data_IF_780762537545
#
_entry.id   IF_780762537545
#
_cell.length_a   1.000
_cell.length_b   1.000
_cell.length_c   1.000
_cell.angle_alpha   90.00
_cell.angle_beta   90.00
_cell.angle_gamma   90.00
#
_symmetry.space_group_name_H-M   'P 1'
#
loop_
_entity.id
_entity.type
_entity.pdbx_description
1 polymer ?
#
# COMPACT_ATOMS: atom_id res chain seq x y z
N UNK A 1 48.48 -30.81 -50.54
CA UNK A 1 48.29 -31.76 -49.48
C UNK A 1 48.15 -31.73 -48.09
N UNK A 2 46.84 -31.97 -47.70
CA UNK A 2 46.68 -33.58 -47.89
C UNK A 2 47.10 -33.62 -46.02
N UNK A 3 45.87 -33.44 -44.93
CA UNK A 3 44.74 -34.43 -44.58
C UNK A 3 44.24 -33.87 -42.83
N UNK A 4 42.17 -34.43 -43.50
CA UNK A 4 41.53 -34.78 -42.22
C UNK A 4 41.59 -35.64 -41.05
N UNK A 5 42.38 -35.51 -40.11
CA UNK A 5 41.45 -37.49 -40.00
C UNK A 5 40.36 -37.01 -39.16
N UNK A 6 39.39 -37.33 -39.74
CA UNK A 6 38.25 -38.62 -39.86
C UNK A 6 38.27 -38.91 -38.17
N UNK A 7 36.01 -39.11 -37.16
CA UNK A 7 35.58 -39.48 -36.52
C UNK A 7 36.21 -40.81 -35.78
N UNK A 8 36.38 -40.83 -34.54
CA UNK A 8 36.06 -42.41 -33.49
C UNK A 8 34.92 -41.85 -33.27
N UNK A 9 33.62 -42.89 -33.83
CA UNK A 9 32.20 -43.31 -33.43
C UNK A 9 32.82 -45.16 -32.26
N UNK A 10 32.77 -44.84 -30.75
CA UNK A 10 32.40 -46.21 -30.10
C UNK A 10 30.78 -45.62 -29.50
N UNK A 11 30.27 -46.53 -29.37
CA UNK A 11 29.04 -47.18 -28.74
C UNK A 11 28.75 -46.73 -27.24
N UNK A 12 27.58 -46.47 -27.47
CA UNK A 12 26.35 -46.32 -26.18
C UNK A 12 26.64 -46.83 -24.94
N UNK A 13 26.41 -46.53 -23.94
CA UNK A 13 25.44 -46.90 -22.99
C UNK A 13 24.41 -46.02 -22.13
N UNK A 14 23.12 -46.16 -21.55
CA UNK A 14 22.21 -45.65 -20.79
C UNK A 14 22.59 -44.65 -19.73
N UNK A 15 21.02 -44.23 -20.00
CA UNK A 15 20.13 -43.41 -19.15
C UNK A 15 20.82 -43.04 -17.64
N UNK A 16 20.88 -41.33 -17.89
CA UNK A 16 20.42 -40.45 -17.06
C UNK A 16 19.91 -39.55 -17.15
N UNK A 17 18.83 -39.26 -16.02
CA UNK A 17 17.67 -38.23 -16.10
C UNK A 17 18.61 -37.20 -15.78
N UNK A 18 17.26 -36.17 -16.11
CA UNK A 18 17.62 -34.61 -15.85
C UNK A 18 16.55 -34.30 -14.86
N UNK A 19 17.43 -34.01 -13.48
CA UNK A 19 17.13 -34.17 -12.30
C UNK A 19 18.08 -32.63 -11.36
N UNK A 20 17.28 -32.03 -11.36
CA UNK A 20 17.27 -30.16 -10.60
C UNK A 20 18.27 -30.96 -9.15
N UNK A 21 19.35 -30.38 -9.32
CA UNK A 21 19.95 -30.81 -7.45
C UNK A 21 19.33 -29.70 -6.76
N UNK A 22 18.63 -30.43 -5.78
CA UNK A 22 18.19 -29.57 -4.66
C UNK A 22 19.36 -29.99 -3.58
N UNK A 23 19.91 -28.40 -3.25
CA UNK A 23 20.51 -29.09 -2.46
C UNK A 23 20.41 -29.20 -0.88
N UNK A 24 20.28 -29.93 -0.13
CA UNK A 24 19.75 -30.31 0.86
C UNK A 24 20.87 -30.20 2.08
N UNK A 25 20.39 -29.08 3.25
CA UNK A 25 20.99 -28.57 4.12
C UNK A 25 20.33 -29.27 5.48
N UNK A 26 21.55 -30.14 6.27
CA UNK A 26 20.68 -31.31 6.95
C UNK A 26 20.48 -30.29 8.39
N UNK A 27 19.45 -30.59 9.32
CA UNK A 27 19.34 -30.05 10.80
C UNK A 27 20.47 -29.76 11.17
N UNK A 28 20.55 -28.81 12.09
CA UNK A 28 21.54 -28.60 13.52
C UNK A 28 20.81 -27.35 14.36
N UNK A 29 19.95 -27.79 15.37
CA UNK A 29 19.34 -27.28 16.37
C UNK A 29 20.68 -26.08 17.25
N UNK A 30 20.14 -25.07 17.39
CA UNK A 30 20.33 -24.04 17.78
C UNK A 30 19.26 -22.89 18.00
N UNK A 31 19.68 -22.99 19.54
CA UNK A 31 18.18 -22.01 19.88
C UNK A 31 18.79 -20.94 19.09
N UNK A 32 17.94 -20.21 18.09
CA UNK A 32 17.60 -18.80 17.89
C UNK A 32 16.55 -18.21 17.99
N UNK A 33 16.68 -17.55 19.13
CA UNK A 33 15.73 -15.77 19.30
C UNK A 33 14.86 -15.54 17.86
N UNK A 34 13.89 -16.28 18.06
CA UNK A 34 12.59 -16.15 17.19
C UNK A 34 12.33 -14.50 16.49
N UNK A 35 12.68 -14.29 15.70
CA UNK A 35 12.52 -13.16 14.90
C UNK A 35 11.14 -12.70 14.35
N UNK A 36 10.37 -11.92 14.70
CA UNK A 36 9.07 -11.65 14.85
C UNK A 36 8.22 -11.87 13.39
N UNK A 37 7.52 -12.40 13.46
CA UNK A 37 7.11 -13.10 11.86
C UNK A 37 5.62 -12.23 11.23
N UNK A 38 5.63 -10.71 11.56
CA UNK A 38 4.83 -9.80 10.97
C UNK A 38 5.96 -8.58 10.10
N UNK A 39 5.11 -8.39 9.45
CA UNK A 39 5.56 -6.91 8.97
C UNK A 39 4.65 -5.99 9.82
N UNK A 40 5.34 -5.43 10.88
CA UNK A 40 4.11 -4.37 11.57
C UNK A 40 3.18 -3.55 10.29
N UNK A 41 2.06 -3.58 10.54
CA UNK A 41 1.12 -2.63 10.40
C UNK A 41 0.47 -2.19 10.99
N UNK A 42 0.42 -1.48 12.17
CA UNK A 42 -0.64 -1.16 12.96
C UNK A 42 -1.73 0.30 12.49
N UNK A 43 -2.69 -0.05 11.67
CA UNK A 43 -3.73 0.97 11.64
C UNK A 43 -3.94 1.33 12.78
N UNK A 44 -4.64 2.22 13.16
CA UNK A 44 -5.12 2.70 14.22
C UNK A 44 -6.61 2.35 14.56
N UNK A 45 -6.65 1.20 15.43
CA UNK A 45 -7.85 0.64 15.63
C UNK A 45 -8.56 -0.76 14.57
N UNK A 46 -8.24 -1.61 14.89
CA UNK A 46 -8.95 -2.89 14.39
C UNK A 46 -9.50 -3.59 16.08
N UNK A 47 -10.45 -3.09 16.47
CA UNK A 47 -11.57 -3.63 16.94
C UNK A 47 -12.66 -4.01 15.98
N UNK A 48 -13.46 -5.29 15.83
CA UNK A 48 -14.55 -5.51 14.63
C UNK A 48 -15.87 -3.94 14.84
N UNK A 49 -15.79 -3.15 14.55
CA UNK A 49 -16.89 -2.71 14.28
C UNK A 49 -18.40 -3.51 14.06
N UNK A 50 -18.76 -4.17 15.22
CA UNK A 50 -20.11 -4.61 14.88
C UNK A 50 -21.13 -4.13 14.79
N UNK A 51 -21.55 -3.74 13.55
CA UNK A 51 -22.79 -3.03 13.53
C UNK A 51 -24.06 -3.98 14.22
N UNK A 52 -24.73 -3.58 15.22
CA UNK A 52 -25.91 -4.32 15.80
C UNK A 52 -26.87 -4.60 14.46
N UNK A 53 -27.18 -6.01 14.08
CA UNK A 53 -28.07 -6.24 12.98
C UNK A 53 -28.86 -5.84 13.11
N UNK A 54 -29.76 -5.12 11.81
CA UNK A 54 -30.98 -4.47 11.60
C UNK A 54 -31.72 -5.27 12.18
N UNK A 55 -32.49 -4.85 13.65
CA UNK A 55 -33.82 -5.46 13.95
C UNK A 55 -34.68 -4.22 13.32
N UNK A 56 -35.59 -4.53 12.56
CA UNK A 56 -36.97 -3.86 12.24
C UNK A 56 -37.12 -2.21 12.17
N UNK A 57 -36.47 -1.45 11.48
CA UNK A 57 -36.20 0.24 11.67
C UNK A 57 -37.94 0.47 10.60
N UNK A 58 -39.13 0.15 11.59
CA UNK A 58 -40.42 1.06 10.90
C UNK A 58 -39.72 2.33 10.24
N UNK A 59 -40.03 2.94 9.05
CA UNK A 59 -39.85 3.84 8.71
C UNK A 59 -40.00 5.51 9.41
N UNK A 60 -39.04 5.71 9.93
CA UNK A 60 -38.59 7.19 10.12
C UNK A 60 -36.93 7.28 10.58
N UNK A 61 -36.38 7.97 9.55
CA UNK A 61 -35.11 7.87 9.85
C UNK A 61 -34.52 9.21 10.68
N UNK A 62 -34.13 8.92 11.64
CA UNK A 62 -33.91 10.62 12.47
C UNK A 62 -33.07 10.96 11.81
N UNK A 63 -33.08 12.81 11.70
CA UNK A 63 -32.61 13.86 11.28
C UNK A 63 -31.01 13.82 11.83
N UNK A 64 -30.13 13.73 11.40
CA UNK A 64 -28.49 14.02 12.03
C UNK A 64 -28.79 14.99 11.75
N UNK A 65 -28.66 15.69 13.45
CA UNK A 65 -28.12 16.78 13.28
C UNK A 65 -27.08 17.64 12.57
N UNK A 66 -26.41 18.48 11.78
CA UNK A 66 -25.20 18.90 11.28
C UNK A 66 -24.73 19.23 12.46
N UNK A 67 -23.23 18.50 12.74
CA UNK A 67 -22.38 18.65 13.62
C UNK A 67 -22.50 19.99 13.95
N UNK A 68 -22.04 20.36 15.05
CA UNK A 68 -21.20 22.00 15.11
C UNK A 68 -20.04 22.13 14.37
N UNK A 69 -20.02 22.96 13.70
CA UNK A 69 -18.77 23.29 13.12
C UNK A 69 -17.46 23.34 14.48
N UNK A 70 -16.87 22.38 13.94
CA UNK A 70 -15.23 21.63 15.06
C UNK A 70 -14.57 22.86 15.04
N UNK A 71 -13.58 23.30 14.21
CA UNK A 71 -13.03 24.33 13.27
C UNK A 71 -12.09 23.82 13.13
N UNK A 72 -10.74 24.52 12.84
CA UNK A 72 -9.98 24.02 12.25
C UNK A 72 -8.85 22.84 13.46
N UNK A 73 -8.15 22.47 13.17
CA UNK A 73 -6.93 21.75 13.90
C UNK A 73 -6.00 21.82 13.25
N UNK A 74 -4.91 23.02 13.27
CA UNK A 74 -4.31 22.95 13.07
C UNK A 74 -2.84 22.36 13.45
N UNK A 75 -1.90 22.26 12.47
CA UNK A 75 -0.69 21.33 12.83
C UNK A 75 0.28 22.51 14.22
N UNK A 76 0.81 22.02 14.60
CA UNK A 76 1.90 22.07 15.94
C UNK A 76 3.41 22.83 15.32
N UNK A 77 2.99 24.34 15.81
CA UNK A 77 4.08 24.99 16.22
C UNK A 77 5.83 24.63 16.75
N UNK A 78 5.06 23.96 18.00
CA UNK A 78 6.11 23.93 18.94
C UNK A 78 5.70 21.97 19.69
N UNK A 79 6.84 21.19 20.20
CA UNK A 79 6.38 19.87 20.32
C UNK A 79 7.87 19.89 21.91
N UNK A 80 6.83 19.29 22.55
CA UNK A 80 7.40 19.22 24.39
C UNK A 80 7.95 17.67 24.22
N UNK A 81 9.09 17.72 23.49
CA UNK A 81 9.79 16.27 22.94
C UNK A 81 10.41 15.70 24.89
N UNK A 82 10.01 14.20 24.75
CA UNK A 82 10.34 13.67 26.39
C UNK A 82 11.27 12.63 25.70
N UNK A 83 12.13 12.23 26.80
CA UNK A 83 13.40 11.56 26.73
C UNK A 83 13.64 10.09 27.41
N UNK A 84 11.54 10.01 27.88
CA UNK A 84 11.48 8.62 27.65
C UNK A 84 10.74 7.72 26.52
N UNK A 85 10.55 8.77 25.26
CA UNK A 85 10.48 8.44 24.02
C UNK A 85 11.20 8.12 22.85
N UNK A 86 11.22 7.41 21.52
CA UNK A 86 12.51 7.41 20.83
C UNK A 86 11.75 7.21 19.53
N UNK A 87 12.42 8.06 18.04
CA UNK A 87 11.96 7.57 17.24
C UNK A 87 13.59 6.80 16.57
N UNK A 88 12.75 5.25 15.75
CA UNK A 88 13.89 4.76 15.27
C UNK A 88 13.58 4.41 13.95
N UNK A 89 14.99 5.18 13.86
CA UNK A 89 14.80 4.71 12.19
C UNK A 89 14.95 3.18 11.45
N UNK A 90 14.31 2.57 10.45
CA UNK A 90 14.44 1.56 10.26
C UNK A 90 14.88 1.43 8.37
N UNK A 91 15.11 0.80 7.84
CA UNK A 91 14.84 -0.30 6.28
C UNK A 91 13.99 -1.24 6.50
N UNK A 92 12.96 -1.88 6.42
CA UNK A 92 12.33 -3.12 5.88
C UNK A 92 13.20 -3.66 4.65
N UNK A 93 13.53 -4.78 4.46
CA UNK A 93 14.03 -5.46 3.17
C UNK A 93 13.28 -6.82 2.84
N UNK A 94 13.46 -7.57 2.38
CA UNK A 94 13.08 -8.68 1.89
C UNK A 94 12.57 -9.79 3.17
N UNK A 95 11.68 -10.28 3.52
CA UNK A 95 11.23 -11.45 4.61
C UNK A 95 11.06 -12.91 4.07
N UNK A 96 11.27 -13.63 4.68
CA UNK A 96 11.58 -15.14 5.22
C UNK A 96 10.12 -15.67 5.56
N UNK A 97 9.70 -16.44 5.16
CA UNK A 97 9.09 -17.34 5.62
C UNK A 97 7.42 -18.13 5.08
N UNK A 98 6.25 -18.72 5.69
CA UNK A 98 5.50 -19.43 4.69
C UNK A 98 4.61 -18.54 4.57
N UNK A 99 4.37 -17.22 5.07
CA UNK A 99 3.64 -16.44 4.76
C UNK A 99 4.03 -15.18 3.97
N UNK A 100 5.20 -15.50 3.16
CA UNK A 100 5.98 -14.61 2.41
C UNK A 100 6.39 -15.38 1.08
N UNK A 101 6.24 -14.18 -0.15
CA UNK A 101 6.48 -14.78 -1.54
C UNK A 101 7.39 -13.67 -2.34
N UNK A 102 7.91 -14.17 -3.23
CA UNK A 102 8.56 -12.40 -4.54
C UNK A 102 7.53 -13.29 -5.20
N UNK A 103 7.21 -11.51 -5.96
CA UNK A 103 6.67 -11.67 -7.04
C UNK A 103 7.71 -11.66 -8.22
N UNK A 104 7.27 -11.86 -9.29
CA UNK A 104 8.05 -12.20 -10.63
C UNK A 104 9.58 -11.59 -10.74
N UNK A 105 9.04 -10.19 -10.59
CA UNK A 105 10.45 -9.65 -11.08
C UNK A 105 10.61 -8.63 -10.15
N UNK A 106 9.99 -7.84 -9.12
CA UNK A 106 10.17 -7.28 -8.13
C UNK A 106 9.47 -7.50 -6.56
N UNK A 107 9.99 -6.95 -5.78
CA UNK A 107 8.63 -6.75 -4.52
C UNK A 107 8.58 -8.41 -3.88
N UNK A 108 7.87 -8.23 -2.72
CA UNK A 108 6.96 -8.91 -2.43
C UNK A 108 5.68 -9.38 -2.00
N UNK A 109 4.85 -10.40 -1.69
CA UNK A 109 3.69 -10.32 -0.48
C UNK A 109 3.67 -11.29 0.61
N UNK A 110 3.13 -10.56 1.82
CA UNK A 110 2.80 -11.37 2.55
C UNK A 110 1.33 -11.81 2.62
N UNK A 111 0.91 -12.95 2.50
CA UNK A 111 -0.50 -13.48 2.46
C UNK A 111 -0.47 -13.55 4.15
N UNK A 112 -2.13 -12.55 4.69
CA UNK A 112 -2.34 -13.15 5.62
C UNK A 112 -3.58 -13.95 5.79
N UNK A 113 -3.92 -14.40 4.59
CA UNK A 113 -5.09 -15.40 3.87
C UNK A 113 -5.32 -16.59 4.24
N UNK A 114 -6.16 -17.14 4.11
CA UNK A 114 -5.83 -18.95 4.12
C UNK A 114 -6.21 -19.49 2.51
N UNK A 115 -5.99 -18.42 1.38
CA UNK A 115 -5.67 -18.97 0.29
C UNK A 115 -4.27 -19.10 -0.17
N UNK A 116 -3.65 -20.78 -0.51
CA UNK A 116 -2.48 -21.11 -0.82
C UNK A 116 -1.27 -20.41 -1.36
N UNK A 117 -0.03 -19.62 -1.02
CA UNK A 117 0.67 -19.32 -1.29
C UNK A 117 1.02 -19.53 -2.98
N UNK A 118 0.72 -20.96 -3.65
CA UNK A 118 0.81 -21.35 -4.96
C UNK A 118 -0.16 -20.47 -5.74
N UNK A 119 -1.52 -20.69 -5.22
CA UNK A 119 -2.33 -20.00 -5.89
C UNK A 119 -1.97 -18.46 -6.44
N UNK A 120 -1.77 -17.98 -4.84
CA UNK A 120 -1.53 -16.19 -5.38
C UNK A 120 -0.25 -15.95 -6.56
N UNK A 121 0.68 -16.98 -6.12
CA UNK A 121 2.07 -16.75 -6.96
C UNK A 121 1.46 -16.72 -8.54
N UNK A 122 0.42 -17.53 -8.56
CA UNK A 122 0.33 -17.75 -10.42
C UNK A 122 -0.82 -16.54 -10.66
N UNK A 123 -1.60 -16.26 -9.59
CA UNK A 123 -2.76 -14.59 -9.66
C UNK A 123 -2.06 -13.39 -9.52
N UNK A 124 -0.85 -13.47 -9.31
CA UNK A 124 0.17 -12.80 -9.14
C UNK A 124 0.75 -12.00 -10.59
N UNK A 125 0.82 -13.11 -11.50
CA UNK A 125 1.14 -12.69 -13.10
C UNK A 125 -0.07 -12.66 -13.68
N UNK A 126 -1.05 -12.59 -13.46
CA UNK A 126 -2.16 -11.91 -14.53
C UNK A 126 -2.58 -10.40 -14.81
N UNK A 127 -2.73 -9.78 -15.90
CA UNK A 127 -2.62 -8.53 -16.20
C UNK A 127 -4.16 -8.38 -14.86
N UNK A 128 -3.86 -6.86 -15.06
CA UNK A 128 -4.97 -5.81 -14.37
C UNK A 128 -6.18 -6.11 -15.54
N UNK A 129 -7.30 -6.42 -14.47
CA UNK A 129 -8.84 -6.27 -15.20
C UNK A 129 -9.33 -5.01 -16.09
N UNK A 130 -8.51 -3.84 -16.07
CA UNK A 130 -8.46 -2.68 -16.61
C UNK A 130 -7.38 -1.86 -17.91
N UNK A 131 -7.59 -1.26 -18.72
CA UNK A 131 -7.24 -0.46 -19.31
C UNK A 131 -7.67 0.79 -18.77
N UNK A 132 -6.16 1.57 -19.14
CA UNK A 132 -6.35 3.42 -19.31
C UNK A 132 -6.08 3.87 -20.76
N UNK A 133 -7.04 5.39 -20.94
CA UNK A 133 -6.90 6.05 -22.00
C UNK A 133 -6.25 7.57 -21.46
N UNK A 134 -5.79 8.28 -22.30
CA UNK A 134 -4.98 9.68 -22.30
C UNK A 134 -5.85 10.40 -23.09
N UNK A 135 -7.34 10.45 -22.89
CA UNK A 135 -8.59 11.18 -23.75
C UNK A 135 -8.69 13.11 -23.19
N UNK A 136 -7.71 12.90 -22.04
CA UNK A 136 -8.34 13.95 -20.85
C UNK A 136 -9.10 13.72 -20.02
N UNK A 137 -9.83 12.35 -20.17
CA UNK A 137 -10.68 12.53 -18.99
C UNK A 137 -9.88 11.70 -17.69
N UNK A 138 -10.79 12.17 -16.28
CA UNK A 138 -10.17 10.89 -15.35
C UNK A 138 -9.63 9.43 -15.13
N UNK A 139 -8.60 9.06 -15.14
CA UNK A 139 -8.58 7.96 -15.21
C UNK A 139 -8.07 7.15 -13.47
N UNK A 140 -7.80 7.98 -12.33
CA UNK A 140 -7.44 7.60 -11.37
C UNK A 140 -8.32 8.85 -10.62
N UNK A 141 -8.68 8.16 -9.26
CA UNK A 141 -9.14 9.09 -8.33
C UNK A 141 -8.02 8.58 -7.00
N UNK A 142 -7.80 9.67 -6.25
CA UNK A 142 -6.66 9.94 -5.26
C UNK A 142 -7.90 10.41 -4.12
N UNK A 143 -7.54 9.52 -2.84
CA UNK A 143 -8.64 10.19 -2.11
C UNK A 143 -8.06 9.85 -1.08
N UNK A 144 -8.54 10.07 0.71
CA UNK A 144 -7.90 9.85 1.81
C UNK A 144 -9.53 9.47 3.04
N UNK A 145 -9.41 8.44 3.43
CA UNK A 145 -10.02 7.80 3.99
C UNK A 145 -9.90 8.89 5.06
N UNK A 146 -8.86 8.90 6.32
CA UNK A 146 -8.18 9.17 7.19
C UNK A 146 -7.46 10.89 6.47
N UNK A 147 -7.91 11.17 5.80
CA UNK A 147 -7.48 13.02 5.15
C UNK A 147 -6.70 13.74 6.48
N UNK A 148 -7.06 14.12 7.93
CA UNK A 148 -6.26 14.51 8.66
C UNK A 148 -4.84 14.26 9.15
N UNK A 149 -5.01 12.82 8.78
CA UNK A 149 -3.17 12.21 9.09
C UNK A 149 -1.80 13.21 8.86
N UNK A 150 -1.03 13.25 9.97
CA UNK A 150 0.14 14.12 9.44
C UNK A 150 1.06 13.24 10.03
N UNK A 151 2.71 13.81 10.24
CA UNK A 151 3.87 13.50 10.44
C UNK A 151 4.46 13.97 11.60
N UNK A 152 5.78 13.25 12.03
CA UNK A 152 6.56 14.28 12.36
C UNK A 152 7.29 15.52 11.43
N UNK A 153 7.43 16.78 11.87
CA UNK A 153 7.64 17.88 12.01
C UNK A 153 8.72 17.84 11.34
N UNK A 154 10.21 17.12 11.41
CA UNK A 154 11.82 17.07 10.78
C UNK A 154 12.24 15.24 11.41
N UNK A 155 13.41 15.42 10.96
CA UNK A 155 13.96 14.34 12.15
C UNK A 155 14.80 14.70 13.26
N UNK A 156 14.19 13.47 14.13
CA UNK A 156 14.61 13.49 15.72
C UNK A 156 14.72 12.70 16.12
N UNK A 157 15.49 12.01 17.65
CA UNK A 157 15.52 10.82 18.09
C UNK A 157 14.34 10.94 18.76
N UNK A 158 13.46 11.95 19.98
CA UNK A 158 12.75 11.94 20.94
C UNK A 158 11.38 12.48 20.19
N UNK A 159 10.18 12.14 20.52
CA UNK A 159 9.30 12.84 19.98
C UNK A 159 8.51 13.40 20.82
N UNK A 160 7.45 14.18 20.70
CA UNK A 160 6.24 14.27 21.57
C UNK A 160 4.82 13.81 21.70
N UNK A 161 4.80 12.62 22.87
CA UNK A 161 3.90 11.78 23.08
C UNK A 161 2.54 12.61 23.26
N UNK A 162 2.57 14.02 23.38
CA UNK A 162 1.02 14.94 23.31
C UNK A 162 0.31 14.97 21.90
N UNK A 163 1.58 14.56 20.74
CA UNK A 163 1.17 14.95 19.37
C UNK A 163 0.20 14.07 19.08
N UNK A 164 -0.67 14.00 18.57
CA UNK A 164 -1.43 13.10 18.02
C UNK A 164 -1.90 12.93 16.55
N UNK A 165 -1.03 13.62 15.27
CA UNK A 165 -0.64 13.29 14.62
C UNK A 165 -1.76 13.52 13.10
N UNK A 166 -2.47 14.43 13.99
CA UNK A 166 -3.67 14.62 13.01
C UNK A 166 -3.60 16.34 12.68
N UNK A 167 -4.29 16.66 11.75
CA UNK A 167 -4.34 18.37 10.93
C UNK A 167 -5.04 18.35 9.88
N UNK A 168 -6.21 19.22 10.15
CA UNK A 168 -7.16 19.69 9.17
C UNK A 168 -6.25 20.51 7.53
N UNK A 169 -5.09 21.02 8.37
CA UNK A 169 -3.85 21.75 7.08
C UNK A 169 -3.69 20.96 6.21
N UNK A 170 -4.34 21.15 5.16
CA UNK A 170 -3.56 20.53 3.65
C UNK A 170 -2.66 20.76 3.30
N UNK A 171 -1.34 21.59 3.82
CA UNK A 171 -0.20 21.62 3.74
C UNK A 171 0.60 20.77 4.55
N UNK A 172 0.11 19.62 5.83
CA UNK A 172 0.77 18.81 6.65
C UNK A 172 0.09 17.72 7.03
N UNK A 173 -1.14 17.47 6.02
CA UNK A 173 -1.41 16.07 6.05
C UNK A 173 -1.59 15.25 4.44
N UNK A 174 -2.48 14.11 4.51
CA UNK A 174 -2.28 13.16 3.24
C UNK A 174 -2.73 13.92 2.42
N UNK A 175 -3.28 15.13 2.12
CA UNK A 175 -3.55 16.08 0.57
C UNK A 175 -2.03 16.40 0.13
N UNK A 176 -1.12 16.96 1.04
CA UNK A 176 0.06 17.18 0.56
C UNK A 176 0.66 15.93 -0.14
N UNK A 177 0.64 14.86 0.29
CA UNK A 177 1.61 13.54 -0.29
C UNK A 177 0.62 13.20 -1.56
N UNK A 178 -1.08 13.44 -1.46
CA UNK A 178 -1.90 13.56 -2.80
C UNK A 178 -1.56 14.12 -3.76
N UNK A 179 -1.23 15.61 -3.10
CA UNK A 179 -0.56 16.33 -4.17
C UNK A 179 0.80 15.88 -5.40
N UNK A 180 1.76 15.21 -4.25
CA UNK A 180 2.82 15.12 -4.99
C UNK A 180 2.62 13.73 -5.86
N UNK A 181 1.93 12.98 -5.76
CA UNK A 181 1.37 11.69 -6.92
C UNK A 181 1.00 11.99 -8.37
N UNK A 182 -0.55 13.16 -7.66
CA UNK A 182 -1.19 13.66 -8.81
C UNK A 182 -0.09 14.49 -9.74
N UNK A 183 0.91 15.45 -9.36
CA UNK A 183 1.71 15.84 -10.21
C UNK A 183 2.37 15.26 -11.22
N UNK A 184 2.63 13.90 -10.57
CA UNK A 184 3.21 13.11 -11.65
C UNK A 184 2.60 12.53 -12.51
N UNK A 185 1.57 11.80 -12.25
CA UNK A 185 0.13 11.10 -12.84
C UNK A 185 -0.21 12.19 -13.92
N UNK A 186 -0.29 13.58 -14.08
CA UNK A 186 -0.86 14.69 -14.69
C UNK A 186 0.39 15.37 -15.33
N UNK A 187 2.02 15.22 -15.38
CA UNK A 187 2.76 15.12 -15.78
C UNK A 187 2.77 14.37 -17.22
N UNK A 188 2.21 12.95 -16.77
CA UNK A 188 2.57 12.12 -17.48
C UNK A 188 1.28 11.76 -19.01
N UNK A 189 0.46 12.70 -18.60
CA UNK A 189 -0.99 13.16 -19.25
C UNK A 189 -1.76 12.14 -19.04
N UNK A 190 -1.83 11.65 -17.27
CA UNK A 190 -3.00 10.80 -17.01
C UNK A 190 -3.72 11.61 -16.04
N UNK A 191 -5.28 11.68 -16.34
CA UNK A 191 -6.63 12.64 -16.41
C UNK A 191 -6.58 11.81 -14.02
N UNK A 192 -6.46 13.07 -13.88
CA UNK A 192 -6.79 12.55 -12.31
C UNK A 192 -7.74 13.53 -11.69
N UNK A 193 -8.49 12.66 -10.58
CA UNK A 193 -9.15 13.25 -9.69
C UNK A 193 -8.20 13.46 -8.29
N UNK A 194 -7.74 14.33 -7.91
CA UNK A 194 -7.62 14.59 -6.69
C UNK A 194 -8.59 15.48 -5.60
N UNK A 195 -9.50 14.22 -4.45
CA UNK A 195 -10.06 14.48 -3.45
C UNK A 195 -9.34 14.94 -2.50
N UNK A 196 -9.71 16.29 -1.75
CA UNK A 196 -9.51 16.51 -0.63
C UNK A 196 -10.14 16.71 0.56
N UNK A 197 -11.66 15.97 0.26
CA UNK A 197 -12.61 16.42 1.50
C UNK A 197 -11.94 15.48 2.76
N UNK A 198 -12.26 16.24 4.08
CA UNK A 198 -11.94 15.74 5.29
C UNK A 198 -12.93 14.60 5.38
N UNK A 199 -12.80 13.43 5.86
CA UNK A 199 -13.55 12.30 6.21
C UNK A 199 -13.39 11.65 7.65
N UNK A 200 -12.66 12.21 7.92
CA UNK A 200 -12.06 11.70 9.88
C UNK A 200 -12.37 12.78 10.88
N UNK A 201 -12.73 14.04 10.23
CA UNK A 201 -12.78 14.94 11.57
C UNK A 201 -14.12 15.95 11.35
N UNK A 202 -14.61 16.16 12.29
CA UNK A 202 -14.44 15.65 13.99
C UNK A 202 -14.63 14.41 14.25
N UNK A 203 -15.32 13.47 13.63
CA UNK A 203 -15.40 12.62 14.04
C UNK A 203 -14.85 11.30 12.83
N UNK A 204 -14.07 10.36 13.89
CA UNK A 204 -12.81 9.45 13.26
C UNK A 204 -14.00 7.94 12.95
N UNK A 205 -14.72 7.83 13.64
CA UNK A 205 -15.92 6.74 13.52
C UNK A 205 -16.72 6.74 12.15
N UNK A 206 -16.62 6.13 11.28
CA UNK A 206 -17.54 6.30 10.18
C UNK A 206 -16.51 6.98 8.85
N UNK A 207 -16.02 6.95 9.12
CA UNK A 207 -14.85 7.96 7.96
C UNK A 207 -14.70 7.15 6.66
N UNK A 208 -14.57 5.48 6.97
CA UNK A 208 -14.81 4.83 5.52
C UNK A 208 -15.94 4.69 5.24
N UNK A 209 -17.18 4.97 5.53
CA UNK A 209 -18.49 5.52 5.29
C UNK A 209 -19.36 6.17 4.26
N UNK A 210 -18.48 7.75 4.73
CA UNK A 210 -17.87 8.64 4.56
C UNK A 210 -17.70 8.86 3.11
N UNK A 211 -16.32 8.34 3.10
CA UNK A 211 -15.49 8.17 2.36
C UNK A 211 -16.22 7.36 0.86
N UNK A 212 -16.70 6.43 1.35
CA UNK A 212 -17.43 5.52 0.05
C UNK A 212 -18.49 6.11 -0.61
N UNK A 213 -19.46 7.12 0.47
CA UNK A 213 -20.09 7.78 -0.24
C UNK A 213 -19.27 9.27 -1.49
N UNK A 214 -18.26 9.56 -1.03
CA UNK A 214 -17.70 10.48 -1.97
C UNK A 214 -17.36 10.02 -3.09
N UNK A 215 -16.55 8.36 -3.27
CA UNK A 215 -16.47 7.53 -4.29
C UNK A 215 -17.44 7.14 -5.35
N UNK A 216 -18.23 7.20 -4.56
CA UNK A 216 -19.40 6.27 -5.39
C UNK A 216 -20.16 7.68 -6.53
N UNK A 217 -19.71 8.49 -5.65
CA UNK A 217 -20.61 9.72 -6.24
C UNK A 217 -19.14 10.45 -7.56
N UNK A 218 -18.47 10.42 -6.93
CA UNK A 218 -17.35 10.44 -8.30
C UNK A 218 -17.18 10.00 -8.95
N UNK A 219 -17.32 8.52 -8.80
CA UNK A 219 -17.20 7.64 -9.89
C UNK A 219 -18.72 7.54 -10.65
N UNK A 220 -19.66 7.64 -10.26
CA UNK A 220 -20.95 7.97 -10.77
C UNK A 220 -20.59 9.02 -12.30
N UNK A 221 -20.10 10.28 -11.64
CA UNK A 221 -19.94 11.30 -12.21
C UNK A 221 -18.74 10.58 -13.44
N UNK A 222 -18.03 10.48 -13.57
CA UNK A 222 -16.72 9.91 -14.23
C UNK A 222 -16.39 8.59 -14.35
N UNK A 223 -17.32 7.88 -15.07
CA UNK A 223 -17.24 6.49 -15.07
C UNK A 223 -15.86 6.16 -16.07
N UNK A 224 -15.25 7.07 -16.47
CA UNK A 224 -13.87 6.75 -17.11
C UNK A 224 -12.59 6.06 -16.30
N UNK A 225 -13.22 6.28 -14.84
CA UNK A 225 -12.29 6.11 -13.45
C UNK A 225 -11.88 4.68 -13.06
N UNK A 226 -10.49 3.95 -13.83
CA UNK A 226 -10.30 2.99 -13.39
C UNK A 226 -9.59 2.36 -12.30
N UNK A 227 -9.11 3.74 -11.28
CA UNK A 227 -8.10 3.36 -10.32
C UNK A 227 -8.04 4.21 -9.37
N UNK A 228 -8.74 3.90 -8.17
CA UNK A 228 -9.18 4.15 -6.87
C UNK A 228 -7.97 4.30 -5.87
N UNK A 229 -7.14 5.04 -5.85
CA UNK A 229 -6.21 4.83 -4.23
C UNK A 229 -6.85 5.93 -3.27
N UNK A 230 -6.89 5.22 -2.09
CA UNK A 230 -7.04 5.62 -0.73
C UNK A 230 -5.21 5.74 -0.04
N UNK A 231 -5.12 7.15 0.07
CA UNK A 231 -3.61 7.10 0.40
C UNK A 231 -3.64 7.51 2.08
N UNK A 232 -2.86 6.94 2.48
CA UNK A 232 -2.94 7.02 4.15
C UNK A 232 -1.46 6.81 4.59
N UNK A 233 -0.97 6.70 6.30
CA UNK A 233 0.14 6.82 6.53
C UNK A 233 -0.26 5.80 8.21
N UNK A 234 0.78 5.10 7.88
CA UNK A 234 0.96 3.16 8.97
C UNK A 234 1.18 3.77 10.20
N UNK A 235 0.54 3.78 11.18
CA UNK A 235 0.80 3.83 13.05
C UNK A 235 1.67 3.20 13.85
N UNK A 236 2.76 2.57 12.70
CA UNK A 236 3.89 1.66 14.02
C UNK A 236 4.19 1.98 14.87
N UNK A 237 3.92 1.75 15.94
CA UNK A 237 4.73 2.52 17.17
C UNK A 237 4.99 0.81 18.04
N UNK A 238 6.35 1.11 19.64
CA UNK A 238 6.17 0.00 20.14
C UNK A 238 6.53 0.42 21.45
N UNK A 239 5.90 0.47 22.37
CA UNK A 239 5.94 0.90 23.53
C UNK A 239 6.02 2.67 23.43
N UNK A 240 7.56 2.81 23.51
CA UNK A 240 7.10 4.85 23.35
C UNK A 240 8.24 5.06 22.39
N UNK A 241 8.23 3.63 21.22
CA UNK A 241 9.51 4.07 20.04
C UNK A 241 8.63 4.42 18.69
N UNK A 242 8.75 5.39 18.11
CA UNK A 242 7.90 5.59 16.85
C UNK A 242 8.95 4.84 15.86
N UNK A 243 8.34 4.27 14.71
CA UNK A 243 9.24 3.43 14.00
C UNK A 243 9.32 4.58 12.66
N UNK A 244 10.25 4.87 12.15
CA UNK A 244 10.67 5.58 10.62
C UNK A 244 10.92 4.67 9.42
N UNK A 245 10.29 3.87 8.56
CA UNK A 245 11.07 3.50 7.46
C UNK A 245 11.45 4.22 6.87
N UNK A 246 12.77 4.01 6.38
CA UNK A 246 13.24 4.92 4.95
C UNK A 246 14.19 4.69 4.76
N UNK A 247 14.49 4.81 2.88
CA UNK A 247 15.19 4.25 2.09
C UNK A 247 15.81 5.59 1.44
N UNK A 248 16.97 5.35 0.94
CA UNK A 248 17.82 6.81 0.09
C UNK A 248 17.51 6.16 -1.27
N UNK A 249 17.23 7.25 -2.26
CA UNK A 249 16.94 6.67 -3.45
C UNK A 249 17.49 8.15 -4.00
N UNK A 250 18.34 8.16 -5.05
CA UNK A 250 18.55 9.33 -5.72
C UNK A 250 19.61 10.80 -4.80
N UNK A 251 19.58 10.21 -3.88
CA UNK A 251 20.49 10.79 -2.77
C UNK A 251 19.24 11.81 -1.93
N UNK A 252 18.52 11.60 -1.72
CA UNK A 252 16.88 11.90 -1.26
C UNK A 252 16.64 10.82 -0.13
N UNK A 253 15.87 10.95 0.82
CA UNK A 253 15.48 10.03 1.70
C UNK A 253 14.36 9.98 1.54
N UNK A 254 13.45 8.92 0.90
CA UNK A 254 11.96 8.63 1.42
C UNK A 254 11.24 7.41 2.40
N UNK A 255 10.17 7.97 2.80
CA UNK A 255 9.44 6.70 3.13
C UNK A 255 9.88 5.35 2.53
N UNK A 256 9.66 4.59 3.00
CA UNK A 256 9.19 3.00 2.70
C UNK A 256 7.72 3.03 2.46
N UNK A 257 7.09 2.51 1.40
CA UNK A 257 5.56 2.53 1.34
C UNK A 257 4.84 0.68 1.26
N UNK A 258 3.70 0.78 1.67
CA UNK A 258 3.24 -0.67 1.85
C UNK A 258 2.09 -0.77 0.76
N UNK A 259 1.52 -1.79 -0.56
CA UNK A 259 0.39 -1.52 -0.38
C UNK A 259 -0.29 -2.74 0.52
N UNK A 260 -1.65 -2.21 0.93
CA UNK A 260 -3.25 -3.44 1.06
C UNK A 260 -3.88 -3.71 0.10
N UNK A 261 -3.62 -4.94 0.32
CA UNK A 261 -4.46 -5.20 -0.89
C UNK A 261 -5.81 -6.22 -0.46
N UNK A 262 -7.43 -5.65 -0.46
CA UNK A 262 -8.07 -6.48 0.48
C UNK A 262 -8.31 -7.74 -0.33
N UNK A 263 -8.75 -8.80 0.78
CA UNK A 263 -9.08 -9.67 0.26
C UNK A 263 -10.55 -10.16 0.78
N UNK A 264 -11.38 -10.84 0.33
CA UNK A 264 -12.70 -11.43 0.65
C UNK A 264 -12.72 -13.39 1.32
N UNK A 265 -13.34 -13.30 2.34
CA UNK A 265 -13.31 -14.95 2.64
C UNK A 265 -14.67 -15.48 2.61
N UNK A 266 -16.03 -14.63 2.05
CA UNK A 266 -17.20 -14.31 1.77
C UNK A 266 -18.18 -13.68 2.32
N UNK A 267 -17.79 -12.95 3.39
CA UNK A 267 -18.12 -12.01 4.42
C UNK A 267 -18.49 -10.45 4.01
N UNK A 268 -17.57 -10.02 3.32
CA UNK A 268 -17.09 -8.64 2.48
C UNK A 268 -17.96 -8.27 1.51
N UNK A 269 -18.48 -8.78 0.36
CA UNK A 269 -18.69 -8.54 -0.76
C UNK A 269 -18.09 -7.92 -1.36
N UNK A 270 -16.64 -8.37 -1.69
CA UNK A 270 -15.99 -7.77 -2.45
C UNK A 270 -15.47 -9.01 -3.66
N UNK A 271 -16.43 -9.30 -4.76
CA UNK A 271 -16.44 -10.17 -5.23
C UNK A 271 -14.94 -9.92 -6.53
N UNK A 272 -15.05 -8.83 -6.02
CA UNK A 272 -13.55 -8.59 -7.72
C UNK A 272 -12.31 -8.40 -6.57
N UNK A 273 -12.18 -8.78 -5.47
CA UNK A 273 -10.65 -8.49 -4.93
C UNK A 273 -9.43 -8.73 -5.46
N UNK A 274 -9.49 -10.17 -6.39
CA UNK A 274 -8.25 -10.68 -6.66
C UNK A 274 -8.14 -9.87 -8.12
N UNK A 275 -8.61 -9.02 -8.42
CA UNK A 275 -8.51 -8.26 -9.48
C UNK A 275 -7.79 -6.90 -9.08
N UNK A 276 -7.62 -6.28 -7.56
CA UNK A 276 -6.80 -5.52 -7.90
C UNK A 276 -5.80 -5.81 -6.71
N UNK A 277 -6.26 -7.51 -6.64
CA UNK A 277 -4.77 -7.71 -6.17
C UNK A 277 -3.65 -8.02 -7.62
N UNK A 278 -4.30 -8.15 -8.35
CA UNK A 278 -3.39 -8.22 -9.96
C UNK A 278 -3.04 -6.88 -10.13
N UNK A 279 -3.40 -5.90 -9.81
CA UNK A 279 -3.30 -4.70 -9.92
C UNK A 279 -1.69 -3.84 -8.87
N UNK A 280 -2.46 -4.53 -7.06
CA UNK A 280 -1.28 -4.09 -6.54
C UNK A 280 0.22 -4.74 -6.75
N UNK A 281 0.11 -6.34 -7.05
CA UNK A 281 1.01 -7.16 -7.80
C UNK A 281 1.97 -6.45 -8.38
N UNK A 282 1.10 -5.64 -9.74
CA UNK A 282 1.92 -5.29 -11.04
C UNK A 282 2.61 -3.42 -10.78
N UNK A 283 1.74 -3.04 -9.58
CA UNK A 283 2.31 -1.79 -9.01
C UNK A 283 3.05 -1.75 -8.51
N UNK A 284 3.62 -2.72 -7.60
CA UNK A 284 4.66 -3.01 -6.60
C UNK A 284 5.97 -3.51 -7.36
N UNK A 285 5.91 -4.44 -8.01
CA UNK A 285 6.50 -4.71 -9.53
C UNK A 285 7.66 -3.71 -10.25
N UNK A 286 6.84 -2.86 -10.09
CA UNK A 286 7.37 -1.47 -11.15
C UNK A 286 8.00 -0.63 -10.19
N UNK A 287 7.26 -0.09 -8.63
CA UNK A 287 7.87 0.42 -7.77
C UNK A 287 8.76 0.09 -7.15
N UNK A 288 9.24 -1.27 -6.78
CA UNK A 288 10.64 -1.70 -6.05
C UNK A 288 11.36 -1.82 -7.69
N UNK A 289 11.18 -2.25 -8.59
CA UNK A 289 11.99 -1.95 -10.20
C UNK A 289 12.51 -0.90 -10.40
N UNK A 290 11.76 0.04 -10.41
CA UNK A 290 12.28 1.67 -10.49
C UNK A 290 13.38 1.85 -9.17
N UNK A 291 12.46 1.91 -8.13
CA UNK A 291 13.34 2.28 -6.53
C UNK A 291 13.22 1.03 -5.81
N UNK A 292 14.43 0.12 -5.87
CA UNK A 292 14.73 -0.83 -5.31
C UNK A 292 14.89 -0.15 -3.67
N UNK A 293 14.22 -0.89 -2.38
CA UNK A 293 14.04 -0.60 -1.32
C UNK A 293 12.79 0.15 -1.21
N UNK A 294 12.04 0.58 -2.11
CA UNK A 294 10.73 1.55 -1.83
C UNK A 294 9.23 0.89 -1.55
N UNK A 295 9.57 -0.37 -1.33
CA UNK A 295 8.44 -1.08 -0.95
C UNK A 295 8.53 -1.86 0.23
N UNK A 296 7.64 -2.05 1.15
CA UNK A 296 7.23 -3.33 2.04
C UNK A 296 6.43 -4.36 1.30
N UNK A 297 6.49 -5.61 1.37
CA UNK A 297 5.85 -6.33 1.00
C UNK A 297 3.95 -6.17 0.85
N UNK A 298 3.46 -6.40 -0.34
CA UNK A 298 1.88 -6.12 -0.35
C UNK A 298 1.19 -6.91 1.14
N UNK A 299 0.39 -6.43 1.71
CA UNK A 299 -0.15 -6.88 2.51
C UNK A 299 -1.72 -7.61 1.71
N UNK A 300 -1.52 -8.86 1.35
CA UNK A 300 -2.61 -9.26 1.10
C UNK A 300 -3.56 -9.73 2.70
N UNK A 301 -4.44 -9.31 2.68
CA UNK A 301 -5.52 -9.48 4.34
C UNK A 301 -6.93 -9.53 4.10
N UNK A 302 -7.59 -10.11 4.86
CA UNK A 302 -9.06 -10.15 4.66
C UNK A 302 -9.59 -8.38 5.48
N UNK A 303 -9.67 -7.80 4.63
CA UNK A 303 -9.81 -6.21 4.88
C UNK A 303 -10.67 -5.90 3.77
N UNK A 304 -11.92 -4.54 4.13
CA UNK A 304 -12.73 -3.98 2.75
C UNK A 304 -12.22 -2.89 2.54
N UNK A 305 -11.93 -2.01 3.20
CA UNK A 305 -11.18 -0.56 2.92
C UNK A 305 -11.80 0.05 1.57
N UNK A 306 -12.96 0.08 1.46
CA UNK A 306 -14.07 0.53 0.27
C UNK A 306 -13.25 -0.06 -0.80
N UNK A 307 -12.85 -1.44 -1.09
CA UNK A 307 -12.00 -1.74 -2.08
C UNK A 307 -12.78 -2.42 -3.45
N UNK A 308 -13.97 -2.87 -2.56
CA UNK A 308 -15.16 -3.11 -3.41
C UNK A 308 -15.57 -2.38 -4.67
N UNK A 309 -15.19 -1.42 -4.71
CA UNK A 309 -15.87 -0.22 -5.65
C UNK A 309 -15.60 -0.34 -7.13
N UNK A 310 -14.36 -0.83 -7.41
CA UNK A 310 -13.45 -0.99 -8.27
C UNK A 310 -12.82 -2.03 -8.70
N UNK A 311 -11.99 -2.41 -9.54
CA UNK A 311 -11.34 -3.73 -10.09
C UNK A 311 -10.12 -2.84 -10.04
N UNK A 312 -9.55 -1.72 -9.76
CA UNK A 312 -8.29 -1.15 -9.11
C UNK A 312 -8.15 -0.25 -8.06
N UNK A 313 -8.94 -0.59 -7.43
CA UNK A 313 -9.00 -0.01 -6.05
C UNK A 313 -7.64 -0.88 -4.82
N UNK A 314 -7.34 0.85 -3.91
CA UNK A 314 -5.85 0.16 -3.36
C UNK A 314 -5.56 1.50 -2.32
N UNK A 315 -5.63 0.24 -1.42
CA UNK A 315 -4.97 1.38 -0.03
C UNK A 315 -3.37 1.47 -0.11
N UNK A 316 -2.81 2.63 0.11
CA UNK A 316 -1.34 2.58 0.03
C UNK A 316 -1.23 3.59 1.66
N UNK A 317 -0.16 3.00 2.18
CA UNK A 317 0.72 3.58 3.29
C UNK A 317 1.93 3.64 3.12
N UNK A 318 2.55 5.05 3.00
CA UNK A 318 2.96 5.83 2.68
C UNK A 318 3.97 5.97 3.70
N UNK A 319 4.78 5.27 4.48
CA UNK A 319 5.53 5.46 5.76
C UNK A 319 4.80 5.07 6.96
N UNK A 320 4.67 5.76 8.00
CA UNK A 320 4.09 6.15 9.38
C UNK A 320 4.12 7.58 9.50
N UNK A 321 3.51 7.49 10.80
CA UNK A 321 3.54 9.14 11.32
C UNK A 321 5.37 9.13 12.14
N UNK A 322 6.06 8.44 12.07
CA UNK A 322 7.23 8.77 12.60
C UNK A 322 8.44 9.27 11.54
N UNK A 323 7.72 8.94 10.25
CA UNK A 323 8.18 9.58 8.72
C UNK A 323 7.75 11.28 9.31
N UNK A 324 8.83 12.19 8.30
CA UNK A 324 8.55 13.51 7.90
C UNK A 324 8.07 13.47 7.32
N UNK A 325 6.92 14.32 6.43
CA UNK A 325 6.35 15.28 5.55
C UNK A 325 7.05 14.77 3.94
N UNK A 326 8.18 15.67 4.26
CA UNK A 326 9.04 15.54 3.40
C UNK A 326 10.06 14.38 2.78
N UNK A 327 9.44 13.27 3.62
CA UNK A 327 10.12 11.99 3.59
C UNK A 327 8.75 11.55 2.35
N UNK A 328 7.53 11.42 3.43
CA UNK A 328 6.36 11.23 2.52
C UNK A 328 5.98 11.66 1.51
N UNK A 329 6.10 12.57 1.02
CA UNK A 329 5.79 13.37 -0.53
C UNK A 329 7.04 13.05 -1.45
N UNK A 330 8.57 12.75 -0.48
CA UNK A 330 9.17 12.46 -2.02
C UNK A 330 8.79 10.58 -2.28
N UNK A 331 8.29 10.26 -1.38
CA UNK A 331 7.65 9.08 -1.46
C UNK A 331 6.27 8.88 -2.54
N UNK A 332 5.85 9.84 -2.49
CA UNK A 332 4.80 9.91 -2.99
C UNK A 332 4.51 10.35 -4.57
N UNK A 333 6.24 11.19 -4.65
CA UNK A 333 6.82 11.20 -6.02
C UNK A 333 7.00 10.07 -6.42
N UNK A 334 7.64 9.74 -5.94
CA UNK A 334 8.54 7.71 -6.35
C UNK A 334 7.12 7.41 -6.58
N UNK A 335 6.46 7.27 -5.90
CA UNK A 335 4.61 6.17 -6.13
C UNK A 335 3.97 7.04 -7.49
N UNK A 336 4.13 8.21 -7.48
CA UNK A 336 3.44 8.97 -9.02
C UNK A 336 3.98 8.03 -10.06
N UNK A 337 5.20 8.73 -9.76
CA UNK A 337 6.07 8.19 -11.22
C UNK A 337 5.91 6.28 -11.64
N UNK A 338 6.17 5.47 -10.82
CA UNK A 338 5.95 4.27 -11.12
C UNK A 338 4.47 3.86 -11.33
N UNK A 339 3.58 4.18 -10.91
CA UNK A 339 2.52 4.27 -11.26
C UNK A 339 1.56 5.07 -12.56
N UNK A 340 2.40 6.09 -12.67
CA UNK A 340 2.47 6.52 -13.97
C UNK A 340 2.79 5.54 -15.20
N UNK A 341 3.99 5.00 -15.09
CA UNK A 341 4.37 4.02 -15.71
C UNK A 341 3.80 2.85 -16.10
N UNK A 342 3.40 2.30 -14.89
CA UNK A 342 2.78 1.24 -14.80
C UNK A 342 1.20 0.95 -15.46
N UNK A 343 0.26 2.45 -15.29
CA UNK A 343 -0.57 2.62 -16.15
C UNK A 343 -0.42 2.88 -17.53
N UNK A 344 0.88 3.18 -18.25
CA UNK A 344 0.72 3.70 -19.67
C UNK A 344 0.99 2.78 -20.38
N UNK A 345 1.78 1.29 -19.83
CA UNK A 345 1.74 -0.06 -20.45
C UNK A 345 0.32 -0.84 -20.03
N UNK A 346 -0.31 0.05 -19.71
CA UNK A 346 -2.02 -0.58 -19.70
C UNK A 346 -2.74 0.45 -20.33
N UNK A 347 -2.00 0.96 -21.04
CA UNK A 347 -2.87 2.16 -22.25
C UNK A 347 -3.70 1.51 -23.66
N UNK A 348 -4.55 1.45 -24.04
CA UNK A 348 -5.31 1.32 -24.98
C UNK A 348 -4.43 1.66 -26.00
N UNK A 349 -4.31 0.94 -26.63
CA UNK A 349 -4.04 1.01 -28.42
C UNK A 349 -4.80 2.24 -29.20
#
# INVERSE_FOLDING_TARGET
>A
MVILPTAAVLQKDNDAQNKSAAHAYAEKEGAAQSVSWNVFSDGYGWEEETAPVAAEISAELPEQKASADAGEKPYPESWNLSSDTSVQRTSYGTYSGTRFFSLFSAGQVQNKTSIPNNTLIAESTAAPAFTIETSGEPQVLIMHTHTTESFEPYVRQNFDPAFNYRTTDPAYNMVSVGDAITAQLEAAGIGVIHNTTIHDYPSYNGSYDRSAETVRQILQQYPSIRVVLDIHRDAIQKDNTLIQPVVEINGKESAQVMIISGCDDGTMNMPNYMQNYHFACRLQENMEGMYAGLTRPILFDYRHYNQDLTTGSLLLEIGTHGNTLEQAQYAGELVGKALAQTLLKLKKE
#
